data_IF_304388660955
#
_entry.id   IF_304388660955
#
_cell.length_a   1.000
_cell.length_b   1.000
_cell.length_c   1.000
_cell.angle_alpha   90.00
_cell.angle_beta   90.00
_cell.angle_gamma   90.00
#
_symmetry.space_group_name_H-M   'P 1'
#
loop_
_entity.id
_entity.type
_entity.pdbx_description
1 polymer ?
#
# COMPACT_ATOMS: atom_id res chain seq x y z
N UNK A 1 24.78 -28.08 -27.24
CA UNK A 1 23.41 -28.49 -27.10
C UNK A 1 23.13 -26.72 -27.48
N UNK A 2 22.41 -25.74 -28.03
CA UNK A 2 22.31 -24.40 -28.34
C UNK A 2 21.28 -24.35 -26.82
N UNK A 3 21.67 -23.63 -26.32
CA UNK A 3 20.71 -22.52 -25.44
C UNK A 3 20.16 -21.65 -25.79
N UNK A 4 19.06 -21.87 -26.51
CA UNK A 4 18.06 -20.67 -27.38
C UNK A 4 17.32 -20.03 -25.97
N UNK A 5 18.02 -18.52 -25.84
CA UNK A 5 17.54 -17.89 -25.13
C UNK A 5 16.06 -17.73 -25.48
N UNK A 6 15.45 -17.31 -24.29
CA UNK A 6 14.14 -17.78 -24.44
C UNK A 6 13.74 -15.72 -24.78
N UNK A 7 13.76 -15.52 -26.09
CA UNK A 7 13.05 -14.36 -25.79
C UNK A 7 11.38 -14.02 -25.38
N UNK A 8 11.35 -13.07 -24.14
CA UNK A 8 10.00 -13.29 -23.28
C UNK A 8 9.64 -11.95 -24.59
N UNK A 9 8.80 -12.66 -25.29
CA UNK A 9 8.04 -12.23 -25.89
C UNK A 9 6.78 -11.08 -25.48
N UNK A 10 7.13 -9.62 -25.41
CA UNK A 10 6.29 -8.74 -24.52
C UNK A 10 5.31 -8.59 -25.31
N UNK A 11 4.25 -8.93 -24.73
CA UNK A 11 2.79 -8.80 -24.86
C UNK A 11 2.55 -7.65 -25.18
N UNK A 12 1.82 -6.98 -26.42
CA UNK A 12 1.26 -5.86 -26.93
C UNK A 12 0.44 -5.22 -25.81
N UNK A 13 0.64 -4.22 -25.05
CA UNK A 13 0.10 -2.96 -24.28
C UNK A 13 -1.10 -3.03 -24.74
N UNK A 14 -2.27 -3.65 -23.98
CA UNK A 14 -4.11 -3.42 -24.90
C UNK A 14 -4.72 -2.47 -23.11
N UNK A 15 -5.50 -1.72 -23.54
CA UNK A 15 -6.20 -1.39 -22.43
C UNK A 15 -6.91 -2.39 -21.47
N UNK A 16 -6.99 -3.77 -21.84
CA UNK A 16 -7.28 -4.39 -20.84
C UNK A 16 -6.30 -5.42 -19.88
N UNK A 17 -4.75 -4.73 -20.36
CA UNK A 17 -3.47 -4.88 -19.80
C UNK A 17 -3.56 -3.99 -19.17
N UNK A 18 -4.12 -2.90 -18.67
CA UNK A 18 -4.01 -1.42 -17.92
C UNK A 18 -4.58 -1.87 -16.65
N UNK A 19 -5.75 -2.82 -17.11
CA UNK A 19 -6.71 -2.80 -15.89
C UNK A 19 -6.41 -4.32 -15.60
N UNK A 20 -5.21 -4.71 -15.35
CA UNK A 20 -5.01 -5.99 -14.41
C UNK A 20 -4.96 -5.78 -13.19
N UNK A 21 -5.59 -6.43 -12.52
CA UNK A 21 -5.76 -6.61 -10.82
C UNK A 21 -4.40 -5.88 -10.07
N UNK A 22 -3.16 -6.21 -10.51
CA UNK A 22 -1.96 -5.47 -10.27
C UNK A 22 -1.61 -4.13 -10.40
N UNK A 23 -1.93 -3.82 -11.70
CA UNK A 23 -2.38 -2.41 -11.77
C UNK A 23 -3.00 -1.74 -10.59
N UNK A 24 -4.46 -1.93 -10.46
CA UNK A 24 -5.51 -1.39 -9.89
C UNK A 24 -4.86 -1.26 -8.60
N UNK A 25 -4.67 -2.57 -7.91
CA UNK A 25 -3.74 -2.36 -6.64
C UNK A 25 -2.65 -1.04 -6.41
N UNK A 26 -2.08 -0.98 -7.40
CA UNK A 26 -0.93 -0.27 -7.13
C UNK A 26 -1.40 0.99 -7.47
N UNK A 27 -2.46 1.41 -8.44
CA UNK A 27 -2.91 2.87 -8.60
C UNK A 27 -3.96 3.01 -7.43
N UNK A 28 -4.28 2.26 -6.58
CA UNK A 28 -5.26 2.35 -5.09
C UNK A 28 -3.99 3.05 -4.14
N UNK A 29 -3.15 2.36 -4.28
CA UNK A 29 -2.18 2.59 -3.32
C UNK A 29 -1.50 3.74 -3.48
N UNK A 30 -1.53 4.03 -4.76
CA UNK A 30 -0.53 5.68 -5.08
C UNK A 30 -1.51 6.62 -4.55
N UNK A 31 -2.52 6.23 -5.02
CA UNK A 31 -3.99 7.32 -4.61
C UNK A 31 -3.98 7.41 -2.80
N UNK A 32 -3.69 6.71 -2.35
CA UNK A 32 -4.65 6.19 -0.93
C UNK A 32 -3.18 6.81 -0.10
N UNK A 33 -1.71 6.78 -1.04
CA UNK A 33 -0.58 7.44 0.14
C UNK A 33 -0.51 8.91 -0.35
N UNK A 34 -0.65 9.22 -1.55
CA UNK A 34 -1.53 10.74 -1.87
C UNK A 34 -2.59 11.38 -1.04
N UNK A 35 -3.30 10.50 -0.58
CA UNK A 35 -4.49 10.92 -0.11
C UNK A 35 -4.07 11.71 1.85
N UNK A 36 -3.64 10.04 2.07
CA UNK A 36 -2.39 10.54 3.60
C UNK A 36 -1.43 11.33 3.96
N UNK A 37 -0.86 11.56 2.71
CA UNK A 37 0.27 12.41 2.40
C UNK A 37 -0.78 14.09 2.44
N UNK A 38 -1.88 14.25 1.63
CA UNK A 38 -2.98 15.36 1.60
C UNK A 38 -3.13 16.00 3.00
N UNK A 39 -3.35 14.77 3.78
CA UNK A 39 -4.17 14.94 5.29
C UNK A 39 -3.27 15.21 6.51
N UNK A 40 -2.04 14.64 6.02
CA UNK A 40 -0.96 15.34 7.00
C UNK A 40 -0.37 16.73 6.89
N UNK A 41 -0.21 16.78 5.92
CA UNK A 41 0.17 18.57 5.74
C UNK A 41 -1.23 19.88 5.55
N UNK A 42 -2.09 19.24 5.56
CA UNK A 42 -3.34 20.31 5.72
C UNK A 42 -3.96 20.25 7.15
N UNK A 43 -3.58 19.15 8.23
CA UNK A 43 -4.25 19.22 9.66
C UNK A 43 -2.75 19.71 10.54
N UNK A 44 -2.98 20.77 11.29
CA UNK A 44 -1.82 21.42 11.84
C UNK A 44 -1.83 20.05 13.32
N UNK A 45 -3.00 19.24 13.24
CA UNK A 45 -2.53 18.55 14.83
C UNK A 45 -1.91 16.86 14.26
N UNK A 46 -1.84 16.75 13.04
CA UNK A 46 -1.29 15.30 12.18
C UNK A 46 0.57 15.31 12.66
N UNK A 47 0.12 13.75 13.85
CA UNK A 47 1.60 13.29 14.31
C UNK A 47 2.19 12.90 13.00
N UNK A 48 3.55 13.28 12.60
CA UNK A 48 4.43 12.22 12.12
C UNK A 48 4.38 10.73 11.76
N UNK A 49 4.41 10.70 13.08
CA UNK A 49 4.88 9.09 13.35
C UNK A 49 3.73 8.48 13.71
N UNK A 50 2.39 8.95 12.99
CA UNK A 50 0.72 8.02 12.46
C UNK A 50 0.65 8.01 10.73
N UNK A 51 1.16 9.46 10.24
CA UNK A 51 1.09 9.38 8.50
C UNK A 51 2.07 9.06 8.03
N UNK A 52 3.35 9.53 8.64
CA UNK A 52 4.59 9.29 7.55
C UNK A 52 4.60 7.80 7.07
N UNK A 53 4.37 7.25 7.98
CA UNK A 53 4.58 5.35 7.96
C UNK A 53 3.65 4.94 6.97
N UNK A 54 2.13 5.06 6.82
CA UNK A 54 1.00 5.09 6.48
C UNK A 54 1.63 5.65 4.72
N UNK A 55 2.26 6.74 4.52
CA UNK A 55 2.50 7.00 3.02
C UNK A 55 3.47 6.34 2.76
N UNK A 56 4.56 5.88 3.35
CA UNK A 56 5.48 5.52 3.21
C UNK A 56 5.03 4.03 2.86
N UNK A 57 4.71 3.40 3.05
CA UNK A 57 3.90 1.92 3.10
C UNK A 57 3.22 1.79 2.15
N UNK A 58 2.78 2.59 1.87
CA UNK A 58 0.99 2.88 0.26
C UNK A 58 1.95 3.21 -0.67
N UNK A 59 2.93 4.32 -0.56
CA UNK A 59 4.12 4.46 -1.76
C UNK A 59 4.68 3.58 -1.95
N UNK A 60 4.76 2.65 -1.03
CA UNK A 60 6.34 1.43 -1.32
C UNK A 60 5.09 0.35 -1.72
N UNK A 61 3.90 0.11 -1.75
CA UNK A 61 2.76 -0.93 -2.55
C UNK A 61 2.49 -0.27 -3.60
N UNK A 62 2.72 0.69 -4.31
CA UNK A 62 2.63 0.89 -5.70
C UNK A 62 3.26 0.98 -6.62
N UNK A 63 4.59 0.67 -6.24
CA UNK A 63 5.73 0.42 -6.95
C UNK A 63 6.28 -0.73 -6.52
N UNK A 64 6.75 -1.39 -5.05
CA UNK A 64 7.33 -2.21 -4.97
C UNK A 64 7.18 -3.67 -5.62
N UNK A 65 7.96 -4.61 -6.12
CA UNK A 65 8.17 -6.17 -6.62
C UNK A 65 7.78 -6.95 -5.96
N UNK A 66 7.30 -8.11 -6.84
CA UNK A 66 7.16 -9.11 -6.09
C UNK A 66 8.30 -9.78 -5.03
N UNK A 67 9.55 -10.20 -5.67
CA UNK A 67 10.45 -9.90 -4.98
C UNK A 67 10.43 -9.70 -3.34
N UNK A 68 9.59 -8.62 -2.78
CA UNK A 68 9.63 -7.85 -1.57
C UNK A 68 8.44 -8.27 -1.30
N UNK A 69 7.54 -9.40 -1.37
CA UNK A 69 6.36 -9.83 -0.51
C UNK A 69 6.17 -9.95 0.74
N UNK A 70 7.15 -10.68 1.22
CA UNK A 70 7.18 -10.73 2.57
C UNK A 70 7.77 -9.60 3.67
N UNK A 71 8.80 -9.04 2.76
CA UNK A 71 8.85 -7.53 3.91
C UNK A 71 7.70 -6.65 3.33
N UNK A 72 7.19 -6.44 2.38
CA UNK A 72 5.77 -5.64 2.44
C UNK A 72 4.79 -6.20 2.89
N UNK A 73 4.32 -7.35 2.98
CA UNK A 73 3.75 -8.07 4.40
C UNK A 73 3.41 -7.58 5.44
N UNK A 74 5.27 -7.89 5.94
CA UNK A 74 5.39 -7.71 7.09
C UNK A 74 5.11 -6.07 7.90
N UNK A 75 5.27 -4.93 6.94
CA UNK A 75 5.41 -3.93 6.82
C UNK A 75 3.87 -3.32 7.03
N UNK A 76 2.97 -3.71 5.95
CA UNK A 76 1.76 -3.97 6.56
C UNK A 76 0.83 -4.59 7.66
N UNK A 77 1.12 -5.66 8.28
CA UNK A 77 0.51 -6.08 9.28
C UNK A 77 1.25 -5.43 10.57
N UNK A 78 2.51 -5.22 10.64
CA UNK A 78 2.94 -4.21 11.64
C UNK A 78 2.35 -3.06 11.76
N UNK A 79 2.05 -2.20 10.42
CA UNK A 79 1.41 -0.87 10.62
C UNK A 79 -0.11 -1.16 11.26
N UNK A 80 -0.63 -2.16 10.53
CA UNK A 80 -2.25 -2.48 10.96
C UNK A 80 -2.31 -2.46 12.10
N UNK A 81 -1.81 -3.28 12.58
CA UNK A 81 -1.81 -3.63 14.21
C UNK A 81 -1.41 -2.31 15.15
N UNK A 82 -0.87 -1.14 15.30
CA UNK A 82 -0.87 0.21 15.64
C UNK A 82 -1.51 0.39 15.11
N UNK A 83 -1.82 0.78 13.78
CA UNK A 83 -3.06 1.92 13.16
C UNK A 83 -4.71 1.32 14.50
N UNK A 84 -4.72 -0.09 14.29
CA UNK A 84 -5.91 -0.73 15.19
C UNK A 84 -5.88 -0.49 16.25
N UNK A 85 -4.72 -0.16 17.25
CA UNK A 85 -4.52 -0.52 18.75
C UNK A 85 -4.60 0.87 18.69
N UNK A 86 -4.16 2.13 17.73
CA UNK A 86 -4.32 3.63 17.77
C UNK A 86 -5.95 4.00 18.02
N UNK A 87 -6.76 3.65 16.83
CA UNK A 87 -8.35 3.47 16.42
C UNK A 87 -9.19 3.31 17.61
N UNK A 88 -8.63 2.24 18.62
CA UNK A 88 -9.75 1.79 19.59
C UNK A 88 -9.20 2.30 20.82
N UNK A 89 -8.23 2.75 21.26
CA UNK A 89 -7.63 3.67 22.57
C UNK A 89 -8.16 4.95 22.05
N UNK A 90 -8.24 5.76 20.91
CA UNK A 90 -8.94 6.99 20.82
C UNK A 90 -7.87 7.87 21.06
N UNK A 91 -6.23 7.69 21.19
CA UNK A 91 -5.38 8.13 20.89
C UNK A 91 -4.84 8.27 19.56
N UNK A 92 -5.58 9.11 18.95
CA UNK A 92 -4.73 9.07 17.27
C UNK A 92 -5.32 10.41 16.90
N UNK A 93 -4.13 11.17 16.21
CA UNK A 93 -4.56 12.62 15.33
C UNK A 93 -4.97 12.41 13.97
N UNK A 94 -5.59 10.75 13.65
CA UNK A 94 -5.88 10.41 12.66
C UNK A 94 -7.27 10.30 12.96
N UNK A 95 -8.16 10.91 11.92
CA UNK A 95 -9.86 10.80 12.05
C UNK A 95 -9.96 9.37 11.96
N UNK A 96 -11.04 9.16 13.14
CA UNK A 96 -11.43 7.39 13.32
C UNK A 96 -11.92 6.88 11.90
N UNK A 97 -12.57 7.51 11.00
CA UNK A 97 -13.04 6.69 9.47
C UNK A 97 -11.88 6.54 8.49
N UNK A 98 -10.88 7.96 8.71
CA UNK A 98 -9.90 7.58 7.87
C UNK A 98 -8.59 6.34 8.43
N UNK A 99 -8.54 6.38 10.06
CA UNK A 99 -7.87 5.26 10.66
C UNK A 99 -8.61 3.74 10.57
N UNK A 100 -9.46 3.85 10.30
CA UNK A 100 -9.94 2.28 10.13
C UNK A 100 -10.14 1.88 8.88
N UNK A 101 -10.06 2.71 7.96
CA UNK A 101 -10.59 2.64 6.51
C UNK A 101 -8.93 2.23 6.20
N UNK A 102 -7.76 3.19 7.16
CA UNK A 102 -6.22 2.38 6.58
C UNK A 102 -5.90 1.25 7.16
N UNK A 103 -6.40 0.78 8.50
CA UNK A 103 -6.25 -1.04 9.09
C UNK A 103 -6.96 -1.72 7.99
N UNK A 104 -8.01 -1.09 7.35
CA UNK A 104 -8.33 -2.50 6.40
C UNK A 104 -7.62 -2.54 4.96
N UNK A 105 -7.12 -1.23 4.43
CA UNK A 105 -5.72 -1.55 3.81
C UNK A 105 -4.76 -1.94 3.75
N UNK A 106 -4.12 -1.82 4.96
CA UNK A 106 -3.20 -2.94 5.46
C UNK A 106 -3.61 -4.30 5.18
N UNK A 107 -4.41 -4.26 5.68
CA UNK A 107 -5.19 -5.93 5.91
C UNK A 107 -5.13 -6.26 3.80
N UNK A 108 -5.85 -5.51 3.40
CA UNK A 108 -5.85 -5.86 1.96
C UNK A 108 -4.30 -6.17 1.29
N UNK A 109 -3.46 -4.82 1.36
CA UNK A 109 -2.20 -4.87 0.98
C UNK A 109 -1.31 -6.29 1.48
N UNK A 110 -2.16 -6.94 2.99
CA UNK A 110 -1.27 -8.21 3.55
C UNK A 110 -1.80 -9.26 2.74
N UNK A 111 -3.08 -9.28 2.33
CA UNK A 111 -3.39 -10.28 1.65
C UNK A 111 -3.25 -10.59 0.24
N UNK A 112 -2.66 -9.47 -0.61
CA UNK A 112 -2.53 -9.20 -1.84
C UNK A 112 -0.97 -9.85 -1.97
N UNK A 113 -0.05 -9.57 -1.26
CA UNK A 113 1.23 -9.94 -0.69
C UNK A 113 1.36 -11.33 -0.81
N UNK A 114 0.15 -12.30 0.33
CA UNK A 114 0.38 -13.53 0.67
C UNK A 114 0.01 -14.10 -0.43
N UNK A 115 -1.19 -14.09 -0.60
CA UNK A 115 -1.60 -14.38 -2.66
C UNK A 115 -0.99 -14.89 -3.61
#
# INVERSE_FOLDING_TARGET
MSYAKQQATQQPVSMYNLLSWSTVYRGYNALVAGLVMFQYINNPEAAAIEYLPDVAIHAFEAIAPNSLNQLAAGANIARGIQAGLAFFSGNSTIPSVANLTDVFNHGLNTYHRLS
#
